data_IF_987575451424
#
_entry.id   IF_987575451424
#
_cell.length_a   1.000
_cell.length_b   1.000
_cell.length_c   1.000
_cell.angle_alpha   90.00
_cell.angle_beta   90.00
_cell.angle_gamma   90.00
#
_symmetry.space_group_name_H-M   'P 1'
#
loop_
_entity.id
_entity.type
_entity.pdbx_description
1 polymer ?
#
# COMPACT_ATOMS: atom_id res chain seq x y z
N UNK A 1 22.84 12.29 44.75
CA UNK A 1 22.17 11.38 44.50
C UNK A 1 21.20 12.59 43.13
N UNK A 2 21.02 12.42 41.31
CA UNK A 2 20.08 13.17 40.75
C UNK A 2 19.10 12.30 40.20
N UNK A 3 18.05 12.48 40.61
CA UNK A 3 17.27 11.91 40.49
C UNK A 3 16.85 11.56 38.69
N UNK A 4 16.49 10.41 38.05
CA UNK A 4 16.11 10.60 36.72
C UNK A 4 14.36 11.24 36.78
N UNK A 5 14.32 11.75 35.58
CA UNK A 5 12.91 12.12 34.86
C UNK A 5 12.52 11.15 34.13
N UNK A 6 11.38 10.97 34.33
CA UNK A 6 10.26 9.80 33.86
C UNK A 6 10.12 10.21 32.54
N UNK A 7 10.03 9.26 31.45
CA UNK A 7 9.93 10.18 29.69
C UNK A 7 8.81 10.37 29.64
N UNK A 8 7.79 10.66 30.34
CA UNK A 8 6.34 10.81 30.27
C UNK A 8 5.56 12.21 30.48
N UNK A 9 6.25 13.11 30.43
CA UNK A 9 6.14 14.52 31.27
C UNK A 9 6.70 15.79 29.55
N UNK A 10 7.10 14.84 28.10
CA UNK A 10 7.41 16.18 27.50
C UNK A 10 5.91 16.38 26.34
N UNK A 11 5.44 17.56 26.11
CA UNK A 11 4.74 17.40 25.71
C UNK A 11 5.66 18.67 24.26
N UNK A 12 5.03 17.67 23.37
CA UNK A 12 5.29 17.78 21.64
C UNK A 12 5.01 18.89 20.96
N UNK A 13 6.25 19.98 21.15
CA UNK A 13 5.75 21.10 20.47
C UNK A 13 4.94 21.12 18.96
N UNK A 14 3.72 22.13 18.57
CA UNK A 14 3.17 21.76 17.28
C UNK A 14 4.62 22.71 16.12
N UNK A 15 4.70 22.02 15.28
CA UNK A 15 5.49 22.51 14.28
C UNK A 15 5.74 23.68 13.77
N UNK A 16 6.76 24.47 14.16
CA UNK A 16 7.29 25.69 13.43
C UNK A 16 6.62 26.02 12.29
N UNK A 17 5.59 27.22 12.16
CA UNK A 17 5.89 27.57 10.99
C UNK A 17 7.23 28.04 10.52
N UNK A 18 7.27 27.98 9.09
CA UNK A 18 8.85 28.33 8.47
C UNK A 18 9.08 29.76 9.19
N UNK A 19 10.20 29.37 9.62
CA UNK A 19 10.88 30.52 10.78
C UNK A 19 11.85 31.40 9.59
N UNK A 20 11.68 32.32 9.42
CA UNK A 20 12.46 33.26 8.31
C UNK A 20 13.21 33.80 9.53
N UNK A 21 14.82 33.32 8.84
CA UNK A 21 15.71 33.50 9.74
C UNK A 21 15.69 33.96 11.32
N UNK A 22 16.40 32.82 12.00
CA UNK A 22 16.70 33.23 13.45
C UNK A 22 18.18 34.26 13.53
N UNK A 23 17.01 35.38 14.01
CA UNK A 23 17.84 36.60 14.53
C UNK A 23 18.46 36.01 16.06
N UNK A 24 19.46 35.62 16.64
CA UNK A 24 20.35 35.06 17.32
C UNK A 24 20.56 36.93 18.62
N UNK A 25 19.40 36.89 18.60
CA UNK A 25 19.15 38.40 19.85
C UNK A 25 20.79 38.41 20.29
N UNK A 26 21.56 39.61 20.96
CA UNK A 26 22.47 39.79 21.68
C UNK A 26 22.59 39.35 22.80
N UNK A 27 23.56 38.44 23.32
CA UNK A 27 22.91 37.40 24.75
C UNK A 27 23.82 36.50 24.48
N UNK A 28 25.27 36.46 25.70
CA UNK A 28 26.33 35.63 25.54
C UNK A 28 25.43 34.79 26.62
N UNK A 29 25.80 33.23 27.25
CA UNK A 29 25.39 32.64 27.97
C UNK A 29 26.29 32.08 29.16
N UNK A 30 27.63 32.66 28.80
CA UNK A 30 28.87 32.96 30.09
C UNK A 30 28.82 34.22 30.57
N UNK A 31 29.28 35.06 29.84
CA UNK A 31 29.13 36.53 31.11
C UNK A 31 28.16 37.42 30.83
N UNK A 32 26.83 36.73 30.35
CA UNK A 32 25.30 37.55 30.27
C UNK A 32 25.28 38.68 29.31
N UNK A 33 26.60 38.58 28.42
CA UNK A 33 26.15 40.25 27.96
C UNK A 33 25.57 40.67 26.70
N UNK A 34 24.98 41.42 26.91
CA UNK A 34 23.29 41.58 25.80
C UNK A 34 23.85 42.32 25.17
N UNK A 35 24.65 43.46 25.15
CA UNK A 35 25.62 44.34 24.09
C UNK A 35 26.13 43.85 22.91
N UNK A 36 24.79 44.40 21.72
CA UNK A 36 25.10 44.50 19.94
C UNK A 36 26.81 44.15 19.91
N UNK A 37 26.71 45.43 20.05
CA UNK A 37 28.61 45.61 19.59
C UNK A 37 29.43 44.84 20.28
N UNK A 38 29.56 43.89 20.84
CA UNK A 38 29.92 43.33 21.70
C UNK A 38 30.30 41.80 21.28
N UNK A 39 29.60 42.21 20.04
CA UNK A 39 29.97 40.57 19.21
C UNK A 39 29.84 40.66 17.66
N UNK A 40 31.03 39.77 17.29
CA UNK A 40 31.22 39.50 16.16
C UNK A 40 30.55 38.37 15.58
N UNK A 41 30.55 38.39 14.37
CA UNK A 41 29.96 37.04 13.03
C UNK A 41 30.93 37.60 12.40
N UNK A 42 31.33 36.41 12.05
CA UNK A 42 32.53 35.66 10.81
C UNK A 42 31.77 35.37 9.54
N UNK A 43 32.56 35.07 8.48
CA UNK A 43 31.90 34.12 7.14
C UNK A 43 31.32 32.83 7.27
N UNK A 44 31.34 32.18 8.35
CA UNK A 44 30.77 30.92 9.28
C UNK A 44 29.37 30.79 9.57
N UNK A 45 29.12 32.53 9.89
CA UNK A 45 27.63 33.40 10.94
C UNK A 45 28.44 31.96 12.14
N UNK A 46 29.54 32.65 12.54
CA UNK A 46 29.85 31.76 13.85
C UNK A 46 29.94 33.35 14.87
N UNK A 47 28.95 33.74 16.35
CA UNK A 47 29.25 34.66 16.54
C UNK A 47 29.70 34.72 18.22
N UNK A 48 31.09 35.19 18.20
CA UNK A 48 31.93 35.35 18.66
C UNK A 48 31.60 36.85 19.92
N UNK A 49 31.57 36.57 21.78
CA UNK A 49 31.56 37.32 22.38
C UNK A 49 32.88 38.00 22.47
N UNK A 50 32.95 39.47 22.40
CA UNK A 50 34.43 40.26 22.64
C UNK A 50 34.50 40.25 23.99
N UNK A 51 33.80 40.47 24.76
CA UNK A 51 33.95 40.36 26.39
C UNK A 51 34.38 39.17 26.87
N UNK A 52 34.09 37.69 26.31
CA UNK A 52 34.54 36.96 27.20
C UNK A 52 34.92 35.47 26.16
N UNK A 53 35.28 36.03 24.88
CA UNK A 53 35.64 34.84 23.90
C UNK A 53 34.54 34.02 23.79
N UNK A 54 33.77 33.82 24.08
CA UNK A 54 32.83 32.98 23.82
C UNK A 54 32.46 32.70 22.66
N UNK A 55 32.21 31.64 22.18
CA UNK A 55 31.57 31.18 20.83
C UNK A 55 30.38 30.67 21.01
N UNK A 56 29.19 30.49 19.90
CA UNK A 56 28.07 30.34 19.93
C UNK A 56 28.00 30.29 18.14
N UNK A 57 27.41 28.69 18.31
CA UNK A 57 27.21 28.11 16.21
C UNK A 57 25.55 29.01 16.53
N UNK A 58 25.06 28.93 15.65
CA UNK A 58 23.78 28.55 15.25
C UNK A 58 23.53 27.53 14.71
N UNK A 59 23.00 26.68 15.12
CA UNK A 59 22.61 24.67 14.19
C UNK A 59 21.31 25.39 13.51
N UNK A 60 21.62 26.07 12.21
CA UNK A 60 20.57 25.46 11.21
C UNK A 60 19.78 24.35 11.02
N UNK A 61 18.97 23.84 11.96
CA UNK A 61 17.65 23.07 11.63
C UNK A 61 17.30 23.03 10.63
N UNK A 62 17.43 23.85 9.99
CA UNK A 62 16.74 23.10 8.41
C UNK A 62 16.61 21.33 8.09
N UNK A 63 15.22 21.00 8.27
CA UNK A 63 14.82 20.10 7.31
C UNK A 63 15.29 19.27 5.96
N UNK A 64 16.20 19.11 5.68
CA UNK A 64 17.30 18.81 4.77
C UNK A 64 16.23 17.97 3.55
N UNK A 65 16.81 18.44 2.16
CA UNK A 65 15.66 17.57 1.25
C UNK A 65 15.45 16.11 0.92
N UNK A 66 16.84 15.78 1.90
CA UNK A 66 16.95 14.03 2.12
C UNK A 66 15.99 14.01 3.33
N UNK A 67 15.57 14.76 4.22
CA UNK A 67 14.61 14.54 5.58
C UNK A 67 13.38 14.61 4.88
N UNK A 68 13.13 15.61 4.03
CA UNK A 68 11.72 15.48 3.30
C UNK A 68 10.95 14.20 2.64
N UNK A 69 12.32 13.54 2.09
CA UNK A 69 11.82 12.41 1.58
C UNK A 69 11.92 11.03 2.20
N UNK A 70 12.62 11.29 3.68
CA UNK A 70 11.89 9.97 4.38
C UNK A 70 10.83 10.16 5.27
N UNK A 71 10.23 11.23 5.93
CA UNK A 71 9.17 11.60 6.50
C UNK A 71 7.83 11.31 5.18
N UNK A 72 7.71 11.70 3.59
CA UNK A 72 7.17 10.87 2.97
C UNK A 72 6.92 9.65 2.27
N UNK A 73 7.99 8.84 2.66
CA UNK A 73 8.42 7.90 2.07
C UNK A 73 7.21 6.73 2.61
N UNK A 74 6.76 7.29 4.10
CA UNK A 74 5.30 6.29 4.32
C UNK A 74 4.51 6.52 3.55
N UNK A 75 3.94 7.85 3.54
CA UNK A 75 3.11 8.23 2.94
C UNK A 75 2.49 7.99 1.61
N UNK A 76 3.77 7.61 0.45
CA UNK A 76 3.83 7.24 -0.77
C UNK A 76 3.64 5.95 -0.88
N UNK A 77 4.12 4.69 0.33
CA UNK A 77 3.85 3.60 0.23
C UNK A 77 2.64 3.04 0.67
N UNK A 78 2.05 3.89 1.60
CA UNK A 78 0.58 3.59 1.55
C UNK A 78 -0.56 4.13 0.31
N UNK A 79 -0.15 5.42 -0.26
CA UNK A 79 -0.59 5.84 -1.49
C UNK A 79 -0.52 4.75 -2.22
N UNK A 80 0.56 3.95 -2.88
CA UNK A 80 0.81 3.16 -3.74
C UNK A 80 0.00 1.94 -3.42
N UNK A 81 -0.41 1.71 -2.05
CA UNK A 81 -1.00 0.50 -1.77
C UNK A 81 -2.41 0.29 -1.89
N UNK A 82 -2.92 1.70 -1.63
CA UNK A 82 -4.42 2.05 -1.99
C UNK A 82 -4.74 2.16 -3.63
N UNK A 83 -3.33 2.59 -4.19
CA UNK A 83 -3.33 2.69 -5.63
C UNK A 83 -3.92 1.27 -6.50
N UNK A 84 -3.04 0.06 -5.73
CA UNK A 84 -2.92 -1.03 -6.47
C UNK A 84 -3.81 -1.83 -6.31
N UNK A 85 -5.01 -1.38 -4.96
CA UNK A 85 -6.09 -1.85 -4.89
C UNK A 85 -7.44 -1.78 -5.28
N UNK A 86 -7.48 -0.25 -5.90
CA UNK A 86 -8.37 0.24 -6.71
C UNK A 86 -8.45 -0.50 -8.10
N UNK A 87 -7.34 -0.74 -8.68
CA UNK A 87 -6.70 -1.23 -9.92
C UNK A 87 -6.95 -2.83 -9.59
N UNK A 88 -7.01 -3.83 -8.48
CA UNK A 88 -7.51 -5.20 -8.00
C UNK A 88 -9.01 -4.73 -8.13
N UNK A 89 -9.65 -4.20 -7.93
CA UNK A 89 -11.13 -3.96 -7.58
C UNK A 89 -11.74 -3.54 -9.34
N UNK A 90 -10.71 -2.51 -10.36
CA UNK A 90 -10.92 -2.83 -11.53
C UNK A 90 -11.03 -4.23 -12.23
N UNK A 91 -9.50 -5.02 -12.31
CA UNK A 91 -9.56 -5.89 -12.54
C UNK A 91 -10.31 -7.16 -11.92
N UNK A 92 -11.00 -7.02 -11.04
CA UNK A 92 -12.09 -8.09 -10.06
C UNK A 92 -13.26 -7.86 -11.00
N UNK A 93 -13.54 -6.51 -11.19
CA UNK A 93 -14.88 -6.23 -12.32
C UNK A 93 -14.94 -6.32 -13.85
N UNK A 94 -13.90 -6.33 -14.02
CA UNK A 94 -12.89 -6.57 -15.68
C UNK A 94 -13.08 -5.15 -16.43
N UNK A 95 -13.19 -3.82 -15.51
CA UNK A 95 -13.47 -2.67 -15.66
C UNK A 95 -11.52 -2.47 -16.26
N UNK A 96 -10.43 -2.78 -16.17
CA UNK A 96 -9.39 -1.97 -16.40
C UNK A 96 -9.08 -1.74 -17.26
N UNK A 97 -7.97 -0.82 -17.71
CA UNK A 97 -7.84 -0.53 -18.81
C UNK A 97 -6.74 -1.31 -19.48
N UNK A 98 -7.28 -2.38 -20.27
CA UNK A 98 -5.61 -2.92 -20.42
C UNK A 98 -6.23 -3.14 -22.48
N UNK A 99 -5.11 -3.10 -22.93
CA UNK A 99 -5.09 -3.61 -24.57
C UNK A 99 -4.56 -4.93 -24.22
N UNK A 100 -5.33 -6.26 -24.67
CA UNK A 100 -4.72 -7.42 -24.93
C UNK A 100 -4.60 -8.02 -26.38
N UNK A 101 -3.07 -8.13 -26.56
CA UNK A 101 -2.97 -8.73 -27.84
C UNK A 101 -3.59 -9.84 -28.22
N UNK A 102 -4.46 -9.67 -29.60
CA UNK A 102 -4.85 -10.20 -30.18
C UNK A 102 -4.23 -12.05 -30.21
N UNK A 103 -3.20 -12.11 -30.23
CA UNK A 103 -2.81 -13.69 -30.62
C UNK A 103 -2.57 -14.22 -28.97
N UNK A 104 -3.00 -13.26 -28.06
CA UNK A 104 -3.22 -14.26 -26.69
C UNK A 104 -4.68 -15.03 -27.20
N UNK A 105 -5.84 -13.68 -27.79
CA UNK A 105 -6.87 -14.90 -27.77
C UNK A 105 -6.63 -16.02 -29.11
N UNK A 106 -5.93 -15.96 -30.08
CA UNK A 106 -5.60 -17.09 -31.13
C UNK A 106 -5.06 -18.30 -30.15
N UNK A 107 -4.43 -18.35 -29.44
CA UNK A 107 -3.28 -19.05 -28.45
C UNK A 107 -4.32 -19.79 -27.64
N UNK A 108 -5.13 -19.00 -27.09
CA UNK A 108 -6.39 -19.66 -26.05
C UNK A 108 -7.54 -20.12 -26.68
N UNK A 109 -8.13 -20.04 -27.86
CA UNK A 109 -8.77 -20.89 -28.71
C UNK A 109 -8.21 -21.83 -29.01
N UNK A 110 -7.03 -22.09 -29.40
CA UNK A 110 -6.12 -23.26 -29.83
C UNK A 110 -6.17 -24.21 -29.05
N UNK A 111 -5.90 -23.80 -28.30
CA UNK A 111 -6.35 -24.51 -26.74
C UNK A 111 -7.94 -24.91 -26.41
N UNK A 112 -8.79 -23.88 -26.41
CA UNK A 112 -10.12 -24.41 -26.26
C UNK A 112 -10.47 -25.45 -27.00
N UNK A 113 -10.30 -25.35 -28.36
CA UNK A 113 -10.28 -26.68 -29.56
C UNK A 113 -10.05 -27.97 -29.32
N UNK A 114 -8.80 -27.81 -28.78
CA UNK A 114 -7.41 -28.79 -28.62
C UNK A 114 -8.24 -29.67 -27.05
N UNK A 115 -8.77 -29.36 -26.09
CA UNK A 115 -9.19 -29.85 -24.73
C UNK A 115 -10.91 -29.58 -25.14
N UNK A 116 -11.91 -29.24 -26.15
CA UNK A 116 -13.02 -29.85 -26.50
C UNK A 116 -13.95 -29.00 -26.15
N UNK A 117 -13.46 -27.60 -25.51
CA UNK A 117 -14.24 -26.70 -24.76
C UNK A 117 -15.34 -25.92 -25.32
N UNK A 118 -15.50 -25.67 -26.97
CA UNK A 118 -15.97 -25.55 -27.76
C UNK A 118 -17.31 -26.36 -28.61
N UNK A 119 -18.43 -26.38 -28.37
CA UNK A 119 -19.40 -27.02 -29.24
C UNK A 119 -19.08 -27.27 -30.32
N UNK A 120 -19.51 -28.42 -31.19
CA UNK A 120 -19.72 -28.73 -32.52
C UNK A 120 -20.42 -28.13 -33.09
N UNK A 121 -21.55 -27.63 -32.37
CA UNK A 121 -22.99 -27.26 -32.62
C UNK A 121 -23.15 -26.04 -32.19
N UNK A 122 -23.16 -24.57 -32.77
CA UNK A 122 -23.27 -23.37 -32.06
C UNK A 122 -24.97 -23.22 -32.15
N UNK A 123 -25.22 -23.50 -31.26
CA UNK A 123 -26.54 -23.37 -31.12
C UNK A 123 -26.82 -22.04 -30.26
N UNK A 124 -27.05 -21.03 -30.51
CA UNK A 124 -27.28 -19.64 -29.68
C UNK A 124 -26.07 -19.12 -30.06
N UNK A 125 -24.85 -18.87 -30.66
CA UNK A 125 -23.58 -18.19 -31.39
C UNK A 125 -23.02 -17.66 -30.20
N UNK A 126 -22.86 -18.79 -28.94
CA UNK A 126 -22.57 -18.79 -27.89
C UNK A 126 -20.84 -19.66 -28.21
N UNK A 127 -19.99 -19.59 -28.83
CA UNK A 127 -18.84 -20.63 -29.29
C UNK A 127 -18.39 -20.83 -27.65
N UNK A 128 -17.98 -19.72 -26.86
CA UNK A 128 -17.43 -19.90 -25.24
C UNK A 128 -18.86 -20.35 -24.05
N UNK A 129 -19.46 -20.65 -24.54
CA UNK A 129 -20.38 -20.83 -23.36
C UNK A 129 -19.44 -21.74 -22.32
N UNK A 130 -18.66 -22.69 -22.64
CA UNK A 130 -18.58 -23.31 -21.53
C UNK A 130 -17.13 -23.51 -20.83
N UNK A 131 -16.55 -21.45 -21.17
CA UNK A 131 -15.34 -21.31 -20.83
C UNK A 131 -15.80 -20.72 -19.41
N UNK A 132 -14.58 -20.73 -18.41
CA UNK A 132 -14.41 -20.52 -17.26
C UNK A 132 -13.36 -19.82 -16.49
N UNK A 133 -13.26 -19.08 -16.09
CA UNK A 133 -11.63 -18.39 -15.72
C UNK A 133 -10.47 -19.11 -15.29
N UNK A 134 -10.75 -20.29 -14.65
CA UNK A 134 -10.25 -21.76 -14.45
C UNK A 134 -9.77 -22.20 -15.71
N UNK A 135 -10.46 -22.66 -16.49
CA UNK A 135 -9.70 -22.71 -18.21
C UNK A 135 -9.18 -21.52 -18.66
N UNK A 136 -9.10 -20.51 -18.48
CA UNK A 136 -8.51 -19.30 -19.18
C UNK A 136 -7.00 -19.16 -18.09
N UNK A 137 -6.96 -18.96 -16.64
CA UNK A 137 -6.04 -19.33 -15.84
C UNK A 137 -4.97 -20.39 -16.22
N UNK A 138 -5.47 -21.74 -16.62
CA UNK A 138 -5.17 -23.15 -17.12
C UNK A 138 -4.21 -22.81 -17.91
N UNK A 139 -4.89 -22.40 -19.14
CA UNK A 139 -4.38 -22.10 -20.18
C UNK A 139 -3.58 -21.59 -20.64
N UNK A 140 -3.64 -20.02 -19.83
CA UNK A 140 -2.46 -18.90 -19.42
C UNK A 140 -1.11 -19.18 -19.25
N UNK A 141 -1.11 -19.98 -18.15
CA UNK A 141 -0.22 -20.51 -17.06
C UNK A 141 0.45 -21.59 -18.72
N UNK A 142 0.05 -22.70 -19.10
CA UNK A 142 0.29 -23.61 -20.27
C UNK A 142 1.14 -22.57 -21.19
N UNK A 143 0.60 -21.80 -21.93
CA UNK A 143 0.92 -20.80 -23.02
C UNK A 143 2.13 -19.97 -22.52
N UNK A 144 2.27 -19.89 -21.05
CA UNK A 144 3.22 -18.84 -20.22
C UNK A 144 3.28 -17.02 -20.65
N UNK A 145 1.91 -17.19 -20.82
CA UNK A 145 1.34 -15.52 -20.50
C UNK A 145 1.28 -15.01 -19.35
N UNK A 146 2.37 -15.64 -18.31
CA UNK A 146 2.40 -14.67 -17.07
C UNK A 146 1.91 -13.36 -16.53
N UNK A 147 2.25 -12.54 -17.50
CA UNK A 147 1.71 -10.88 -18.12
C UNK A 147 0.22 -10.92 -17.61
N UNK A 148 -0.68 -12.00 -17.91
CA UNK A 148 -1.99 -11.72 -18.68
C UNK A 148 -2.92 -12.28 -17.14
N UNK A 149 -2.53 -13.17 -15.91
CA UNK A 149 -3.16 -13.69 -14.49
C UNK A 149 -3.77 -12.68 -14.31
N UNK A 150 -3.60 -11.11 -14.62
CA UNK A 150 -4.65 -10.37 -14.04
C UNK A 150 -5.06 -10.06 -14.53
N UNK A 151 -5.37 -10.40 -15.77
CA UNK A 151 -6.22 -10.39 -17.03
C UNK A 151 -7.15 -11.45 -17.54
N UNK A 152 -7.75 -11.87 -16.65
CA UNK A 152 -8.78 -13.12 -16.49
C UNK A 152 -10.06 -12.88 -16.33
N UNK A 153 -10.52 -12.04 -15.62
CA UNK A 153 -11.54 -11.34 -15.51
C UNK A 153 -12.21 -10.94 -16.95
N UNK A 154 -11.27 -9.68 -17.20
CA UNK A 154 -11.36 -9.06 -19.12
C UNK A 154 -11.40 -10.12 -20.14
N UNK A 155 -10.70 -11.36 -20.04
CA UNK A 155 -11.04 -11.86 -21.30
C UNK A 155 -11.68 -12.83 -21.14
N UNK A 156 -12.09 -13.38 -20.01
CA UNK A 156 -13.66 -13.97 -19.91
C UNK A 156 -14.59 -13.49 -20.27
N UNK A 157 -15.05 -12.26 -19.68
CA UNK A 157 -15.80 -11.08 -20.20
C UNK A 157 -15.94 -10.54 -21.80
N UNK A 158 -14.72 -10.60 -22.02
CA UNK A 158 -14.32 -10.57 -23.78
C UNK A 158 -14.89 -11.61 -24.59
N UNK A 159 -14.53 -12.64 -24.36
CA UNK A 159 -14.58 -14.11 -25.04
C UNK A 159 -16.53 -14.86 -24.65
N UNK A 160 -16.90 -14.37 -23.58
CA UNK A 160 -18.11 -15.15 -23.46
C UNK A 160 -19.31 -13.90 -22.95
N UNK A 161 -19.21 -12.81 -23.25
CA UNK A 161 -19.73 -11.83 -23.03
C UNK A 161 -21.21 -11.61 -21.44
N UNK A 162 -20.40 -12.84 -20.71
CA UNK A 162 -20.95 -12.99 -19.67
C UNK A 162 -20.58 -11.93 -18.61
N UNK A 163 -21.74 -11.55 -18.30
CA UNK A 163 -20.83 -10.34 -17.01
C UNK A 163 -20.60 -10.93 -15.72
N UNK A 164 -19.71 -10.01 -15.34
CA UNK A 164 -18.86 -10.02 -14.61
C UNK A 164 -19.16 -9.11 -13.03
N UNK A 165 -19.09 -9.80 -12.31
CA UNK A 165 -19.22 -8.87 -11.12
C UNK A 165 -19.47 -7.66 -10.55
N UNK A 166 -20.02 -6.71 -10.39
CA UNK A 166 -20.26 -5.64 -10.07
C UNK A 166 -20.32 -5.17 -8.55
N UNK A 167 -19.74 -4.30 -8.23
CA UNK A 167 -19.17 -3.67 -6.89
C UNK A 167 -19.10 -2.47 -6.68
N UNK A 168 -19.44 -1.85 -7.78
CA UNK A 168 -19.03 -0.51 -7.84
C UNK A 168 -20.16 0.36 -6.73
N UNK A 169 -21.26 -0.72 -6.09
CA UNK A 169 -22.10 0.18 -4.81
C UNK A 169 -21.35 -0.17 -3.74
N UNK A 170 -20.40 -0.97 -3.66
CA UNK A 170 -19.21 -1.26 -2.16
C UNK A 170 -18.25 -0.35 -2.37
N UNK A 171 -17.47 -0.04 -3.30
CA UNK A 171 -15.96 0.36 -3.99
C UNK A 171 -15.98 0.92 -2.70
N UNK A 172 -16.48 2.71 -2.59
CA UNK A 172 -16.33 3.43 -1.49
C UNK A 172 -15.91 2.68 0.06
N UNK A 173 -16.68 2.20 0.25
CA UNK A 173 -16.60 1.55 1.89
C UNK A 173 -15.69 0.48 2.07
N UNK A 174 -15.36 -0.58 0.72
CA UNK A 174 -14.18 -1.07 0.68
C UNK A 174 -13.04 -0.62 0.83
N UNK A 175 -12.39 0.17 -0.10
CA UNK A 175 -11.63 1.28 -0.25
C UNK A 175 -11.33 1.81 0.92
N UNK A 176 -12.87 2.31 1.75
CA UNK A 176 -12.40 2.92 3.25
C UNK A 176 -11.67 1.91 4.15
N UNK A 177 -12.25 0.56 4.10
CA UNK A 177 -11.50 -0.75 5.34
C UNK A 177 -10.30 -0.42 4.72
N UNK A 178 -9.87 -0.56 3.40
CA UNK A 178 -8.80 -1.05 3.23
C UNK A 178 -8.03 -0.49 3.54
N UNK A 179 -7.88 1.00 3.60
CA UNK A 179 -7.41 2.33 4.57
C UNK A 179 -7.02 1.54 5.97
N UNK A 180 -8.05 1.18 6.46
CA UNK A 180 -7.75 1.81 7.98
C UNK A 180 -6.88 0.00 8.39
N UNK A 181 -7.01 -0.90 7.68
CA UNK A 181 -6.63 -1.88 7.17
C UNK A 181 -4.64 -1.74 7.19
N UNK A 182 -4.91 -1.23 6.01
CA UNK A 182 -3.56 -0.45 6.09
C UNK A 182 -2.77 -0.01 6.87
N UNK A 183 -3.10 0.88 7.61
CA UNK A 183 -2.54 1.90 8.59
C UNK A 183 -2.64 0.93 10.09
N UNK A 184 -3.90 0.06 10.47
CA UNK A 184 -3.32 -0.84 11.56
C UNK A 184 -2.20 -2.08 11.02
N UNK A 185 -2.16 -2.28 9.88
CA UNK A 185 -1.12 -3.36 9.27
C UNK A 185 0.38 -2.43 9.18
N UNK A 186 0.73 -0.97 9.53
CA UNK A 186 1.51 -0.93 9.48
C UNK A 186 1.77 -0.45 10.76
N UNK A 187 0.82 0.09 11.85
CA UNK A 187 1.33 0.23 13.30
C UNK A 187 1.87 -0.89 14.06
N UNK A 188 0.88 -2.32 13.77
CA UNK A 188 1.85 -3.45 14.12
C UNK A 188 3.13 -4.22 13.98
N UNK A 189 2.64 -3.98 12.15
CA UNK A 189 3.98 -4.91 12.03
C UNK A 189 4.67 -3.92 10.91
N UNK A 190 4.83 -2.92 10.62
CA UNK A 190 5.50 -1.91 9.98
C UNK A 190 6.86 -2.31 10.68
N UNK A 191 7.95 -1.42 10.28
CA UNK A 191 9.43 -1.05 10.43
C UNK A 191 9.63 -0.66 11.55
N UNK A 192 10.53 -1.45 12.56
CA UNK A 192 10.93 -0.51 14.16
C UNK A 192 9.59 -0.64 14.92
N UNK A 193 8.90 -1.91 14.76
CA UNK A 193 7.64 -2.14 15.38
C UNK A 193 7.74 -3.68 16.11
N UNK A 194 7.20 -3.80 17.43
CA UNK A 194 7.37 -4.55 18.62
C UNK A 194 7.20 -5.84 17.66
N UNK A 195 6.25 -5.74 16.90
CA UNK A 195 5.80 -7.11 15.70
C UNK A 195 6.15 -7.24 14.54
N UNK A 196 7.06 -6.57 14.10
CA UNK A 196 7.89 -6.11 12.79
C UNK A 196 7.65 -7.79 12.25
N UNK A 197 7.07 -7.86 11.15
CA UNK A 197 6.92 -9.10 10.19
C UNK A 197 8.67 -9.00 9.77
N UNK A 198 9.41 -10.59 9.71
CA UNK A 198 10.76 -10.63 9.11
C UNK A 198 10.30 -10.44 7.13
N UNK A 199 8.96 -10.53 6.70
CA UNK A 199 8.91 -10.51 5.48
C UNK A 199 8.44 -8.86 5.15
N UNK A 200 9.19 -8.62 4.50
CA UNK A 200 9.02 -6.72 4.18
C UNK A 200 8.13 -6.60 3.01
N UNK A 201 7.56 -7.73 1.98
CA UNK A 201 6.67 -7.66 0.93
C UNK A 201 5.13 -7.72 2.15
N UNK A 202 4.68 -6.40 1.64
CA UNK A 202 2.97 -6.39 2.12
C UNK A 202 2.48 -7.58 1.60
N UNK A 203 0.82 -8.22 2.23
CA UNK A 203 0.18 -8.84 1.68
C UNK A 203 -0.09 -8.83 0.42
N UNK A 204 -1.05 -10.13 0.16
CA UNK A 204 -1.87 -9.99 -1.37
C UNK A 204 -2.68 -9.23 -1.50
N UNK A 205 -2.66 -8.50 -2.44
CA UNK A 205 -4.09 -7.16 -2.18
C UNK A 205 -5.61 -7.69 -3.02
N UNK A 206 -5.31 -8.81 -3.76
CA UNK A 206 -6.63 -9.26 -4.43
C UNK A 206 -7.02 -10.51 -3.15
N UNK A 207 -6.23 -10.75 -2.35
CA UNK A 207 -6.79 -11.70 -1.23
C UNK A 207 -7.36 -10.96 0.00
N UNK A 208 -6.69 -9.56 0.21
CA UNK A 208 -7.36 -8.55 1.04
C UNK A 208 -8.72 -7.99 0.09
N UNK A 209 -8.72 -7.62 -1.01
CA UNK A 209 -9.94 -7.71 -1.25
C UNK A 209 -11.45 -8.68 -1.50
N UNK A 210 -10.91 -10.20 -1.54
CA UNK A 210 -11.84 -11.16 -1.16
C UNK A 210 -12.59 -11.03 -0.28
N UNK A 211 -11.42 -11.19 1.34
CA UNK A 211 -11.95 -10.67 2.34
C UNK A 211 -13.04 -9.61 2.70
N UNK A 212 -12.63 -8.69 2.19
CA UNK A 212 -13.48 -7.23 2.64
C UNK A 212 -14.74 -7.45 1.93
N UNK A 213 -14.66 -7.99 0.23
CA UNK A 213 -16.39 -8.18 0.16
C UNK A 213 -16.98 -9.36 1.18
N UNK A 214 -16.26 -10.56 1.56
CA UNK A 214 -16.96 -11.16 2.38
C UNK A 214 -17.24 -10.18 3.66
N UNK A 215 -16.65 -9.86 4.64
CA UNK A 215 -17.18 -8.84 5.76
C UNK A 215 -18.44 -8.44 5.39
N UNK A 216 -18.48 -6.91 3.97
CA UNK A 216 -19.80 -6.50 3.42
C UNK A 216 -20.70 -7.80 3.07
N UNK A 217 -20.54 -9.13 3.29
CA UNK A 217 -21.60 -9.76 3.00
C UNK A 217 -21.74 -10.25 1.30
N UNK A 218 -20.77 -9.84 0.26
CA UNK A 218 -20.85 -10.02 -0.66
C UNK A 218 -20.58 -11.41 -1.35
N UNK A 219 -21.48 -11.94 -2.25
CA UNK A 219 -20.87 -13.29 -2.55
C UNK A 219 -19.73 -13.21 -3.95
N UNK A 220 -18.79 -13.68 -3.35
CA UNK A 220 -17.73 -13.41 -4.17
C UNK A 220 -16.87 -15.32 -4.33
N UNK A 221 -16.82 -15.65 -5.24
CA UNK A 221 -15.73 -17.10 -5.40
C UNK A 221 -14.45 -16.88 -5.49
N UNK A 222 -13.52 -17.19 -5.08
CA UNK A 222 -12.20 -17.13 -4.95
C UNK A 222 -11.87 -17.66 -6.11
N UNK A 223 -12.25 -18.18 -7.31
CA UNK A 223 -12.43 -18.53 -8.38
C UNK A 223 -11.56 -16.97 -9.23
N UNK A 224 -12.39 -16.13 -8.85
CA UNK A 224 -12.63 -14.51 -9.62
C UNK A 224 -11.07 -13.98 -9.01
N UNK A 225 -10.49 -14.33 -8.20
CA UNK A 225 -9.24 -13.37 -7.93
C UNK A 225 -8.15 -14.03 -8.22
N UNK A 226 -7.16 -13.60 -8.33
CA UNK A 226 -5.62 -14.07 -8.77
C UNK A 226 -4.48 -14.23 -7.57
N UNK A 227 -5.39 -15.13 -6.52
CA UNK A 227 -4.93 -15.21 -5.36
C UNK A 227 -3.39 -16.13 -5.37
N UNK A 228 -2.97 -16.26 -3.81
CA UNK A 228 -1.16 -17.10 -3.50
C UNK A 228 -2.01 -18.33 -3.95
N UNK A 229 -0.96 -19.37 -4.17
CA UNK A 229 -0.68 -21.06 -4.68
C UNK A 229 -0.49 -21.26 -3.23
N UNK A 230 0.52 -21.40 -2.62
CA UNK A 230 0.98 -22.20 -1.68
C UNK A 230 0.22 -22.22 0.00
N UNK A 231 0.03 -22.93 0.37
CA UNK A 231 -0.63 -23.63 1.82
C UNK A 231 0.00 -22.62 2.69
N UNK A 232 1.15 -22.66 2.97
CA UNK A 232 2.27 -22.06 3.84
C UNK A 232 1.78 -20.53 4.00
N UNK A 233 1.64 -19.30 2.53
CA UNK A 233 1.38 -18.43 2.25
C UNK A 233 0.00 -18.10 2.53
N UNK A 234 -0.90 -19.46 2.06
CA UNK A 234 -2.43 -18.76 2.49
C UNK A 234 -2.48 -18.51 4.33
N UNK A 235 -2.21 -19.96 4.88
CA UNK A 235 -2.29 -19.89 6.16
C UNK A 235 -1.30 -18.22 7.05
N UNK A 236 -0.27 -18.38 6.34
CA UNK A 236 0.36 -16.61 6.84
C UNK A 236 -0.61 -15.29 6.90
N UNK A 237 -1.10 -15.06 5.28
CA UNK A 237 -2.47 -14.16 5.16
C UNK A 237 -3.51 -14.18 6.50
N UNK A 238 -4.29 -15.77 6.26
CA UNK A 238 -5.53 -16.11 6.51
C UNK A 238 -4.81 -15.36 8.46
N UNK A 239 -3.86 -15.99 9.21
CA UNK A 239 -3.38 -15.45 10.18
C UNK A 239 -3.41 -14.06 10.66
N UNK A 240 -2.36 -13.31 9.70
CA UNK A 240 -2.25 -11.76 10.04
C UNK A 240 -3.83 -11.42 9.65
N UNK A 241 -4.16 -11.26 8.45
CA UNK A 241 -5.76 -11.34 8.45
C UNK A 241 -6.89 -10.82 9.54
N UNK A 242 -7.05 -12.43 10.07
CA UNK A 242 -7.82 -12.48 11.39
C UNK A 242 -7.28 -11.72 12.10
N UNK A 243 -6.04 -11.15 12.65
CA UNK A 243 -5.48 -10.36 13.56
C UNK A 243 -5.91 -9.11 13.96
N UNK A 244 -5.47 -8.90 12.44
CA UNK A 244 -6.03 -7.43 12.56
C UNK A 244 -7.36 -6.89 11.94
N UNK A 245 -8.26 -8.29 11.43
CA UNK A 245 -10.05 -7.99 11.74
C UNK A 245 -10.28 -8.24 13.21
N UNK A 246 -9.74 -9.19 13.82
CA UNK A 246 -9.64 -8.94 15.33
C UNK A 246 -9.75 -7.58 15.66
N UNK A 247 -8.82 -7.04 15.79
CA UNK A 247 -8.20 -5.71 16.19
C UNK A 247 -9.03 -4.32 16.00
N UNK A 248 -9.68 -4.95 14.52
CA UNK A 248 -10.90 -3.84 14.43
C UNK A 248 -12.15 -3.95 14.48
N UNK A 249 -12.46 -5.07 15.72
CA UNK A 249 -13.44 -5.61 15.45
C UNK A 249 -14.64 -6.21 14.73
N UNK A 250 -13.84 -6.35 13.34
CA UNK A 250 -14.38 -7.51 12.14
C UNK A 250 -14.47 -8.49 12.05
N UNK A 251 -15.64 -8.98 11.15
CA UNK A 251 -15.78 -10.43 11.27
C UNK A 251 -15.20 -11.11 10.24
N UNK A 252 -14.19 -11.91 10.75
CA UNK A 252 -13.13 -12.85 9.90
C UNK A 252 -13.81 -14.14 9.61
N UNK A 253 -13.88 -14.69 8.15
CA UNK A 253 -13.82 -15.73 7.55
C UNK A 253 -12.65 -16.60 6.99
N UNK A 254 -12.42 -17.84 7.35
CA UNK A 254 -10.82 -18.18 6.64
C UNK A 254 -10.94 -18.44 5.63
N UNK A 255 -10.43 -18.32 4.63
CA UNK A 255 -10.64 -18.84 3.39
C UNK A 255 -9.73 -20.44 3.39
N UNK A 256 -9.24 -21.03 4.06
CA UNK A 256 -8.63 -22.14 3.84
C UNK A 256 -8.42 -22.59 5.40
#
# INVERSE_FOLDING_TARGET
MAKLKDWTDLDIPSNPEKVDNIDLGSYCPSCENTEEEKFEIDDFNRKTCLNCSTQQYAIETGITHKDYTRVNIVGKFIYNRILHFQDCIKQYQGKQNCKIPEKLYQDLDGKFIAYRLIPDIDVNHIRYSKITRNHIMMFLKELKHTKHYENVNLIYLTLTNKQVDDISHLEDRIVGDFKELVALYDEIHGKDKPEELERKNFMNVQYLLFQLLRRHGHPCKIENFTILKTVDRKQFHDAICKNLFDKLGWKFTPTF
#
